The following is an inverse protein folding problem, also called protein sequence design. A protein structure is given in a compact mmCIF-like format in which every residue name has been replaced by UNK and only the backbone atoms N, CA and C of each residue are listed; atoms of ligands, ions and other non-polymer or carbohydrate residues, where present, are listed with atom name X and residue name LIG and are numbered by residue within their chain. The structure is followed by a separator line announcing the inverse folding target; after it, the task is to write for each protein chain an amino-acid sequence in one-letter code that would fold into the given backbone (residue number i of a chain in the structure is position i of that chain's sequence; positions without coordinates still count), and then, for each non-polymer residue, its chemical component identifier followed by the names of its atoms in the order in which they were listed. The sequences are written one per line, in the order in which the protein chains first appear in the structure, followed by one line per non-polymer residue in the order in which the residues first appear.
data_IF_913421529850
#
_entry.id   IF_913421529850
#
_cell.length_a   1.000
_cell.length_b   1.000
_cell.length_c   1.000
_cell.angle_alpha   90.00
_cell.angle_beta   90.00
_cell.angle_gamma   90.00
#
_symmetry.space_group_name_H-M   'P 1'
#
loop_
_entity.id
_entity.type
_entity.pdbx_description
1 polymer ?
#
# COMPACT_ATOMS: atom_id res chain seq x y z
N UNK A 1 -15.82 2.95 1.45
CA UNK A 1 -17.83 2.47 1.79
C UNK A 1 -18.17 3.55 1.38
N UNK A 2 -18.46 5.04 2.17
CA UNK A 2 -19.80 5.71 1.84
C UNK A 2 -19.86 6.48 0.05
N UNK A 3 -18.70 6.59 -0.28
CA UNK A 3 -18.33 7.57 -1.58
C UNK A 3 -18.27 6.08 -2.41
N UNK A 4 -18.10 5.08 -1.97
CA UNK A 4 -18.07 4.00 -2.69
C UNK A 4 -19.19 3.41 -3.38
N UNK A 5 -20.14 3.58 -1.94
CA UNK A 5 -21.42 3.39 -2.58
C UNK A 5 -22.22 4.26 -3.54
N UNK A 6 -21.96 5.38 -3.27
CA UNK A 6 -22.65 6.51 -4.31
C UNK A 6 -22.25 6.74 -6.17
N UNK A 7 -20.77 6.56 -5.85
CA UNK A 7 -20.29 6.85 -6.96
C UNK A 7 -19.33 5.70 -7.92
N UNK A 8 -19.75 4.67 -7.35
CA UNK A 8 -19.06 3.52 -8.16
C UNK A 8 -17.50 3.51 -8.40
N UNK A 9 -17.59 2.98 -9.75
CA UNK A 9 -15.86 2.54 -10.01
C UNK A 9 -15.58 4.00 -10.49
N UNK A 10 -16.11 4.91 -11.13
CA UNK A 10 -15.81 6.40 -11.55
C UNK A 10 -15.40 7.51 -9.93
N UNK A 11 -15.98 7.17 -8.78
CA UNK A 11 -15.63 8.21 -7.94
C UNK A 11 -14.32 7.45 -7.08
N UNK A 12 -14.21 6.08 -7.27
CA UNK A 12 -12.80 5.42 -6.84
C UNK A 12 -11.66 6.05 -7.70
N UNK A 13 -11.75 5.68 -8.82
CA UNK A 13 -11.07 6.26 -9.72
C UNK A 13 -10.37 7.69 -9.34
N UNK A 14 -11.41 8.82 -9.69
CA UNK A 14 -11.14 10.17 -9.32
C UNK A 14 -10.60 10.57 -8.10
N UNK A 15 -10.62 9.39 -6.61
CA UNK A 15 -10.58 10.13 -5.13
C UNK A 15 -8.48 8.94 -4.86
N UNK A 16 -8.50 7.86 -6.41
CA UNK A 16 -7.37 7.13 -6.18
C UNK A 16 -6.62 7.89 -6.89
N UNK A 17 -6.31 8.97 -7.53
CA UNK A 17 -6.11 9.99 -8.16
C UNK A 17 -5.63 11.02 -7.39
N UNK A 18 -6.49 12.03 -6.79
CA UNK A 18 -6.47 12.58 -5.80
C UNK A 18 -5.29 12.26 -4.32
N UNK A 19 -5.60 10.63 -3.67
CA UNK A 19 -4.79 9.79 -3.06
C UNK A 19 -3.44 9.32 -3.36
N UNK A 20 -3.23 9.14 -4.62
CA UNK A 20 -1.48 8.67 -5.13
C UNK A 20 -1.05 10.17 -5.69
N UNK A 21 -1.48 11.40 -5.63
CA UNK A 21 -0.61 12.38 -5.81
C UNK A 21 -0.60 12.76 -4.01
N UNK A 22 -1.25 12.54 -2.70
CA UNK A 22 -1.21 13.02 -1.79
C UNK A 22 0.31 11.69 -1.04
N UNK A 23 -0.11 10.64 -1.91
CA UNK A 23 1.06 9.98 -0.84
C UNK A 23 2.34 9.84 -1.61
N UNK A 24 2.27 10.78 -3.04
CA UNK A 24 3.72 10.71 -3.54
C UNK A 24 4.08 12.10 -3.03
N UNK A 25 3.72 13.11 -2.55
CA UNK A 25 4.12 14.01 -2.13
C UNK A 25 4.12 14.30 -0.47
N UNK A 26 3.64 13.17 0.21
CA UNK A 26 3.57 13.17 1.41
C UNK A 26 4.64 12.37 1.91
N UNK A 27 5.17 11.09 1.28
CA UNK A 27 6.48 10.46 1.44
C UNK A 27 7.38 10.91 0.94
N UNK A 28 7.26 11.58 -0.31
CA UNK A 28 8.70 12.09 -0.72
C UNK A 28 9.40 13.40 0.30
N UNK A 29 8.44 14.19 0.36
CA UNK A 29 8.64 15.20 1.29
C UNK A 29 9.14 14.75 3.19
N UNK A 30 8.24 13.97 3.37
CA UNK A 30 9.00 13.08 4.55
C UNK A 30 10.34 12.42 5.08
N UNK A 31 10.53 12.04 3.71
CA UNK A 31 11.93 11.16 3.49
C UNK A 31 13.44 12.23 3.74
N UNK A 32 13.48 13.60 3.70
CA UNK A 32 14.48 14.77 3.62
C UNK A 32 14.46 15.13 5.12
N UNK A 33 13.19 15.01 6.09
CA UNK A 33 13.38 15.19 7.26
C UNK A 33 13.31 14.46 8.17
N UNK A 34 13.22 13.33 7.97
CA UNK A 34 13.26 12.31 8.30
C UNK A 34 15.01 11.67 8.83
N UNK A 35 15.22 12.18 7.31
CA UNK A 35 16.89 11.87 7.07
C UNK A 35 18.24 12.94 7.88
N UNK A 36 17.15 13.85 8.19
CA UNK A 36 17.74 15.51 8.57
C UNK A 36 17.88 15.39 10.15
N UNK A 37 17.14 14.45 10.87
CA UNK A 37 16.86 14.25 12.11
C UNK A 37 18.41 13.72 12.84
N UNK A 38 18.58 14.24 13.66
CA UNK A 38 19.73 14.62 14.82
C UNK A 38 19.60 12.94 15.50
N UNK A 39 18.79 12.46 15.38
CA UNK A 39 19.14 10.91 15.85
C UNK A 39 19.22 9.65 14.89
N UNK A 40 19.26 10.41 13.52
CA UNK A 40 19.07 9.10 12.71
C UNK A 40 20.73 9.60 12.14
N UNK A 41 21.62 8.11 11.83
CA UNK A 41 22.89 7.99 11.44
C UNK A 41 23.23 8.12 9.72
N UNK A 42 23.98 8.00 9.51
CA UNK A 42 24.36 7.97 8.01
C UNK A 42 23.73 6.71 7.58
N UNK A 43 22.39 6.67 6.46
CA UNK A 43 21.93 5.60 6.00
C UNK A 43 23.19 4.22 5.54
N UNK A 44 24.07 5.02 4.61
CA UNK A 44 25.00 4.42 3.75
C UNK A 44 26.03 3.80 4.68
N UNK A 45 26.37 4.49 6.21
CA UNK A 45 27.51 3.58 7.08
C UNK A 45 26.13 2.28 7.97
N UNK A 46 25.35 2.52 8.06
CA UNK A 46 24.49 1.63 8.73
C UNK A 46 24.26 0.38 7.60
N UNK A 47 23.87 0.76 6.45
CA UNK A 47 23.39 -0.38 5.49
C UNK A 47 24.96 -1.52 5.88
N UNK A 48 26.06 -1.48 6.53
CA UNK A 48 27.26 -2.52 6.33
C UNK A 48 27.56 -2.62 7.88
N UNK A 49 27.35 -1.73 8.51
CA UNK A 49 28.33 -1.49 10.01
C UNK A 49 27.18 -1.74 10.96
N UNK A 50 26.96 -2.26 11.82
CA UNK A 50 26.26 -2.25 13.05
C UNK A 50 26.68 -0.93 14.21
N UNK A 51 25.45 -0.13 14.46
CA UNK A 51 25.63 1.53 15.09
C UNK A 51 24.58 1.08 16.10
N UNK A 52 23.84 1.35 15.80
CA UNK A 52 22.94 0.92 16.44
C UNK A 52 21.96 -0.54 16.93
N UNK A 53 21.62 -0.55 15.39
CA UNK A 53 20.81 -1.89 14.98
C UNK A 53 21.86 -2.84 14.03
N UNK A 54 21.45 -3.89 14.04
CA UNK A 54 21.78 -4.61 13.10
C UNK A 54 21.93 -4.09 11.45
N UNK A 55 23.01 -4.19 10.68
CA UNK A 55 23.30 -3.67 9.31
C UNK A 55 21.95 -4.08 8.29
N UNK A 56 21.04 -2.92 7.99
CA UNK A 56 19.74 -3.00 7.21
C UNK A 56 19.83 -3.75 6.19
N UNK A 57 21.49 -3.85 5.37
CA UNK A 57 21.63 -4.52 4.10
C UNK A 57 21.72 -6.09 4.59
N UNK A 58 21.00 -6.88 4.56
CA UNK A 58 20.89 -8.19 4.68
C UNK A 58 21.35 -8.68 3.86
N UNK A 59 22.10 -10.58 4.57
CA UNK A 59 22.94 -11.08 3.38
C UNK A 59 21.82 -12.31 2.71
N UNK A 60 21.61 -12.81 1.85
CA UNK A 60 20.46 -14.37 1.60
C UNK A 60 21.50 -15.36 2.13
N UNK A 61 21.05 -15.86 2.60
CA UNK A 61 21.66 -17.26 2.91
C UNK A 61 21.45 -18.06 2.07
N UNK A 62 22.39 -19.31 1.67
CA UNK A 62 21.93 -20.34 1.20
C UNK A 62 20.60 -21.01 1.43
N UNK A 63 20.25 -21.71 2.45
CA UNK A 63 19.41 -21.71 3.53
C UNK A 63 17.84 -21.37 2.68
N UNK A 64 17.95 -19.89 2.61
CA UNK A 64 16.56 -18.73 2.43
C UNK A 64 16.59 -18.77 0.88
N UNK A 65 17.04 -19.58 0.14
CA UNK A 65 17.25 -19.32 -1.76
C UNK A 65 16.28 -19.39 -2.13
N UNK A 66 15.44 -20.65 -1.46
CA UNK A 66 13.99 -21.02 -2.19
C UNK A 66 13.03 -20.28 -1.46
N UNK A 67 12.97 -19.87 -0.15
CA UNK A 67 12.12 -18.44 0.47
C UNK A 67 12.45 -17.78 -0.58
N UNK A 68 13.35 -17.15 -1.14
CA UNK A 68 13.09 -16.13 -2.13
C UNK A 68 12.96 -16.18 -3.36
N UNK A 69 12.99 -17.25 -4.04
CA UNK A 69 12.09 -17.62 -5.02
C UNK A 69 11.10 -17.59 -5.16
N UNK A 70 10.81 -18.16 -3.95
CA UNK A 70 9.18 -18.30 -3.86
C UNK A 70 8.79 -16.82 -4.07
N UNK A 71 8.89 -16.28 -2.81
CA UNK A 71 8.31 -14.89 -3.09
C UNK A 71 8.82 -14.02 -4.00
N UNK A 72 9.83 -14.42 -4.55
CA UNK A 72 9.67 -13.43 -6.27
C UNK A 72 8.47 -13.83 -7.08
N UNK A 73 8.41 -15.28 -7.11
CA UNK A 73 7.33 -15.97 -7.99
C UNK A 73 5.74 -15.11 -7.42
N UNK A 74 5.82 -15.67 -5.98
CA UNK A 74 4.66 -14.70 -5.47
C UNK A 74 4.49 -13.22 -6.05
N UNK A 75 5.39 -12.20 -5.81
CA UNK A 75 5.53 -10.74 -6.23
C UNK A 75 5.02 -10.90 -7.74
N UNK A 76 5.74 -12.11 -8.64
CA UNK A 76 5.97 -12.13 -10.15
C UNK A 76 4.26 -12.19 -10.57
N UNK A 77 4.04 -13.40 -10.36
CA UNK A 77 3.13 -14.12 -10.51
C UNK A 77 1.78 -14.10 -9.77
N UNK A 78 1.37 -13.64 -8.79
CA UNK A 78 0.67 -13.54 -7.92
C UNK A 78 -0.64 -12.26 -8.14
N UNK A 79 0.17 -11.01 -9.13
CA UNK A 79 -0.47 -9.96 -9.75
C UNK A 79 -1.55 -10.15 -11.23
N UNK A 80 -1.41 -11.77 -11.90
CA UNK A 80 -2.15 -12.38 -12.59
C UNK A 80 -3.25 -12.29 -12.61
N UNK A 81 -3.99 -13.06 -11.48
CA UNK A 81 -5.20 -13.09 -11.10
C UNK A 81 -5.39 -11.97 -10.38
N UNK A 82 -4.78 -10.60 -10.12
CA UNK A 82 -5.48 -9.22 -9.74
C UNK A 82 -6.55 -8.44 -10.23
N UNK A 83 -7.88 -9.19 -9.41
CA UNK A 83 -9.02 -8.43 -10.00
C UNK A 83 -9.03 -7.16 -10.16
N UNK A 84 -8.88 -6.65 -8.94
CA UNK A 84 -8.67 -4.59 -8.81
C UNK A 84 -8.14 -3.68 -10.17
N UNK A 85 -6.66 -4.92 -10.98
CA UNK A 85 -5.81 -4.75 -11.55
C UNK A 85 -6.98 -4.64 -13.27
N UNK A 86 -7.13 -6.08 -13.41
CA UNK A 86 -7.69 -6.40 -14.77
C UNK A 86 -9.59 -5.52 -14.84
N UNK A 87 -10.16 -4.92 -13.69
CA UNK A 87 -10.80 -4.14 -13.77
C UNK A 87 -10.77 -2.82 -14.36
N UNK A 88 -9.59 -2.34 -13.76
CA UNK A 88 -9.26 -0.57 -14.71
C UNK A 88 -8.80 -1.07 -16.07
N UNK A 89 -7.80 -1.99 -15.99
CA UNK A 89 -7.37 -2.61 -17.61
C UNK A 89 -8.56 -3.10 -18.62
N UNK A 90 -9.58 -3.52 -18.65
CA UNK A 90 -10.85 -4.01 -19.07
C UNK A 90 -11.95 -2.66 -19.36
N UNK A 91 -12.04 -1.47 -18.36
CA UNK A 91 -12.42 -0.51 -17.98
C UNK A 91 -11.76 0.78 -19.28
N UNK A 92 -10.48 0.50 -19.67
CA UNK A 92 -9.84 1.19 -20.64
C UNK A 92 -10.33 1.38 -22.32
N UNK A 93 -10.30 2.41 -22.68
CA UNK A 93 -11.31 3.16 -24.12
C UNK A 93 -10.33 2.07 -24.62
N UNK A 94 -9.10 1.01 -25.05
CA UNK A 94 -8.42 0.50 -26.21
C UNK A 94 -7.45 -0.41 -25.51
N UNK A 95 -7.10 -1.42 -26.20
CA UNK A 95 -6.30 -2.16 -25.90
C UNK A 95 -4.91 -2.07 -25.74
N UNK A 96 -4.27 -0.81 -26.95
CA UNK A 96 -3.14 -0.47 -26.82
C UNK A 96 -3.15 0.61 -25.70
N UNK A 97 -4.02 1.69 -25.27
CA UNK A 97 -3.94 2.32 -24.05
C UNK A 97 -3.94 1.52 -22.91
N UNK A 98 -4.35 0.63 -22.79
CA UNK A 98 -4.29 -0.04 -21.71
C UNK A 98 -2.92 -0.51 -21.15
N UNK A 99 -2.43 -1.15 -22.27
CA UNK A 99 -0.81 -1.49 -22.15
C UNK A 99 -0.06 -0.70 -21.96
N UNK A 100 0.19 0.59 -22.67
CA UNK A 100 0.98 2.13 -22.26
C UNK A 100 0.49 2.13 -20.69
N UNK A 101 -0.57 2.74 -20.26
CA UNK A 101 -0.83 3.02 -19.14
C UNK A 101 -0.07 1.54 -17.68
N UNK A 102 -0.35 0.32 -17.96
CA UNK A 102 0.35 -0.80 -17.50
C UNK A 102 2.09 -0.41 -17.25
N UNK A 103 2.79 -0.16 -18.58
CA UNK A 103 3.95 -0.49 -18.10
C UNK A 103 4.40 0.97 -17.70
N UNK A 104 3.60 2.33 -17.68
CA UNK A 104 3.70 3.83 -16.99
C UNK A 104 3.43 3.44 -15.91
N UNK A 105 2.85 2.57 -15.10
CA UNK A 105 2.45 2.30 -13.93
C UNK A 105 3.44 1.48 -13.16
N UNK A 106 3.92 0.34 -13.90
CA UNK A 106 4.99 -0.47 -13.66
C UNK A 106 6.20 0.65 -13.26
N UNK A 107 6.72 1.39 -13.96
CA UNK A 107 7.17 2.23 -13.85
C UNK A 107 7.19 3.39 -12.56
N UNK A 108 5.95 3.79 -12.58
CA UNK A 108 5.76 4.91 -11.15
C UNK A 108 5.48 3.64 -10.05
N UNK A 109 5.30 2.80 -10.13
CA UNK A 109 5.86 1.69 -9.02
C UNK A 109 6.97 1.48 -8.37
N UNK A 110 7.77 1.75 -9.52
CA UNK A 110 9.25 1.78 -8.98
C UNK A 110 9.23 3.11 -7.98
N UNK A 111 9.21 4.25 -8.74
CA UNK A 111 9.26 5.43 -7.91
C UNK A 111 8.94 5.37 -6.79
N UNK A 112 7.64 5.14 -6.39
CA UNK A 112 6.96 5.03 -5.21
C UNK A 112 7.57 4.12 -4.25
N UNK A 113 8.08 2.88 -4.74
CA UNK A 113 8.71 2.45 -3.91
C UNK A 113 10.12 2.33 -3.46
N UNK A 114 10.73 3.78 -4.14
CA UNK A 114 11.88 4.35 -3.21
C UNK A 114 11.50 5.01 -2.02
N UNK A 115 10.68 5.75 -1.45
CA UNK A 115 10.56 6.45 -0.16
C UNK A 115 10.06 5.57 0.96
N UNK A 116 9.25 4.40 0.50
CA UNK A 116 9.33 3.38 1.62
C UNK A 116 10.46 2.39 1.58
N UNK A 117 11.24 2.70 0.88
CA UNK A 117 12.36 1.92 1.27
C UNK A 117 13.50 2.58 1.92
N UNK A 118 13.74 3.70 1.59
CA UNK A 118 14.47 4.62 2.54
C UNK A 118 13.91 5.11 3.88
N UNK A 119 12.29 5.15 3.92
CA UNK A 119 11.92 5.19 5.49
C UNK A 119 12.06 3.97 6.20
N UNK A 120 12.28 2.95 5.85
CA UNK A 120 12.86 1.37 6.49
C UNK A 120 13.91 1.42 6.72
N UNK A 121 14.76 2.17 6.05
CA UNK A 121 16.62 2.24 6.27
C UNK A 121 16.73 3.20 7.15
N UNK A 122 16.09 4.58 6.94
CA UNK A 122 15.89 5.63 8.33
C UNK A 122 15.74 4.75 9.78
N UNK A 123 14.59 4.05 9.99
CA UNK A 123 14.40 3.25 10.75
C UNK A 123 15.20 2.34 11.68
N UNK A 124 15.99 1.31 10.80
CA UNK A 124 17.01 1.01 11.04
C UNK A 124 18.17 1.81 11.34
N UNK A 125 18.58 3.17 10.99
CA UNK A 125 19.14 3.50 10.72
C UNK A 125 19.02 4.71 12.17
N UNK A 126 17.98 4.50 12.80
CA UNK A 126 17.99 5.28 14.44
C UNK A 126 18.13 4.81 15.46
N UNK A 127 18.91 5.75 16.40
CA UNK A 127 19.34 5.55 17.84
C UNK A 127 17.48 6.13 17.89
N UNK A 128 16.74 4.81 18.16
CA UNK A 128 15.27 5.24 18.91
C UNK A 128 15.44 5.57 20.46
N UNK A 129 16.74 5.55 21.53
CA UNK A 129 16.48 6.29 22.56
C UNK A 129 16.34 7.84 22.99
N UNK A 130 16.97 7.97 21.45
CA UNK A 130 16.78 9.60 21.43
C UNK A 130 16.09 10.18 21.16
N UNK A 131 14.75 9.36 20.81
CA UNK A 131 13.70 10.14 20.24
C UNK A 131 12.64 9.72 21.12
N UNK A 132 11.19 10.11 20.99
CA UNK A 132 9.93 9.97 21.88
C UNK A 132 9.40 8.42 22.12
N UNK A 133 9.43 7.74 20.82
CA UNK A 133 9.31 6.25 20.65
C UNK A 133 9.75 5.46 22.09
N UNK A 134 11.05 5.79 22.47
CA UNK A 134 11.72 5.03 23.74
C UNK A 134 12.84 4.08 23.51
N UNK A 135 14.01 3.68 24.37
CA UNK A 135 14.64 2.89 23.77
C UNK A 135 14.74 2.07 23.32
N UNK A 136 13.70 0.73 23.22
CA UNK A 136 13.62 -0.66 22.36
C UNK A 136 13.31 -0.39 21.19
N UNK A 137 14.40 -0.86 20.13
CA UNK A 137 13.86 -0.09 18.85
C UNK A 137 12.47 -1.08 18.53
N UNK A 138 11.77 -0.54 17.25
CA UNK A 138 10.27 -1.19 16.75
C UNK A 138 10.52 -2.52 16.74
N UNK A 139 11.68 -3.14 15.73
CA UNK A 139 11.97 -4.60 15.58
C UNK A 139 12.22 -5.60 16.21
N UNK A 140 12.37 -4.93 17.47
CA UNK A 140 12.67 -5.72 18.69
C UNK A 140 11.20 -5.88 19.54
N UNK A 141 10.48 -5.08 19.20
CA UNK A 141 8.82 -5.00 19.68
C UNK A 141 7.89 -5.61 19.02
N UNK A 142 8.27 -6.38 18.05
CA UNK A 142 7.32 -7.25 16.31
C UNK A 142 6.80 -6.05 16.01
N UNK A 143 7.04 -4.68 16.14
CA UNK A 143 6.45 -3.55 15.31
C UNK A 143 7.19 -3.04 14.20
N UNK A 144 7.96 -4.09 13.04
CA UNK A 144 9.02 -3.44 12.25
C UNK A 144 8.04 -3.11 10.93
N UNK A 145 6.69 -3.94 11.12
CA UNK A 145 5.47 -3.36 9.84
C UNK A 145 4.91 -2.04 10.33
N UNK A 146 5.17 -1.82 11.26
CA UNK A 146 4.44 -0.44 11.60
C UNK A 146 5.79 0.69 10.91
N UNK A 147 6.77 0.34 11.10
CA UNK A 147 8.13 1.41 10.91
C UNK A 147 7.93 2.66 10.02
N UNK A 148 7.15 2.72 9.04
CA UNK A 148 6.66 3.79 8.43
C UNK A 148 6.06 4.80 9.06
N UNK A 149 4.95 4.55 9.66
CA UNK A 149 4.08 5.50 10.68
C UNK A 149 4.93 5.80 11.84
N UNK A 150 5.75 4.74 12.14
CA UNK A 150 6.43 5.14 13.68
C UNK A 150 7.60 6.61 12.95
N UNK A 151 8.13 6.28 11.79
CA UNK A 151 9.46 6.81 11.48
C UNK A 151 8.64 8.61 11.41
N UNK A 152 7.17 8.43 10.82
CA UNK A 152 6.57 10.03 10.28
C UNK A 152 6.30 10.36 12.12
N UNK A 153 5.95 9.55 12.39
CA UNK A 153 5.40 10.37 14.13
C UNK A 153 6.75 11.07 14.76
N UNK A 154 7.79 9.84 15.19
CA UNK A 154 8.96 10.65 15.82
C UNK A 154 9.80 11.19 15.30
N UNK A 155 10.30 10.84 13.55
CA UNK A 155 10.98 11.83 13.66
C UNK A 155 11.08 12.63 12.49
N UNK A 156 9.72 12.99 11.90
CA UNK A 156 9.19 14.32 11.29
C UNK A 156 8.75 15.29 12.18
N UNK A 157 8.86 16.45 12.00
CA UNK A 157 8.18 17.84 12.24
C UNK A 157 6.92 17.71 12.14
N UNK A 158 5.93 17.82 13.41
CA UNK A 158 4.39 18.07 12.92
C UNK A 158 3.68 17.91 11.70
N UNK A 159 4.50 19.01 11.27
CA UNK A 159 3.12 19.24 10.20
C UNK A 159 3.63 17.99 8.88
N UNK A 160 4.81 18.05 8.94
CA UNK A 160 5.36 16.98 7.84
C UNK A 160 4.33 15.19 8.16
N UNK A 161 4.61 14.86 9.86
CA UNK A 161 4.14 13.91 10.25
C UNK A 161 2.38 13.74 9.71
N UNK A 162 1.97 15.15 9.92
CA UNK A 162 0.34 15.20 9.77
C UNK A 162 0.31 14.56 8.18
N UNK A 163 0.72 15.30 7.10
CA UNK A 163 0.31 15.27 5.86
C UNK A 163 1.12 13.34 5.51
N UNK A 164 2.31 12.82 5.84
CA UNK A 164 2.74 11.82 5.79
C UNK A 164 1.58 10.43 6.59
N UNK A 165 1.52 10.87 7.17
CA UNK A 165 0.33 9.95 8.11
C UNK A 165 -0.96 10.36 7.29
N UNK A 166 -1.43 10.93 6.61
CA UNK A 166 -2.55 11.62 6.35
C UNK A 166 -2.58 10.47 4.90
N UNK A 167 -1.49 10.70 4.31
CA UNK A 167 -0.97 9.59 2.88
C UNK A 167 -0.75 8.49 3.28
N UNK A 168 -0.87 8.10 4.04
CA UNK A 168 -0.57 6.20 4.64
C UNK A 168 -1.86 5.85 4.84
N UNK A 169 -2.62 6.36 5.46
CA UNK A 169 -3.74 6.59 5.34
C UNK A 169 -4.99 7.00 4.32
N UNK A 170 -4.74 7.85 3.42
CA UNK A 170 -5.19 7.54 1.93
C UNK A 170 -4.60 6.32 1.22
N UNK A 171 -3.67 5.86 1.01
CA UNK A 171 -3.11 4.83 0.39
C UNK A 171 -3.71 3.63 0.66
N UNK A 172 -3.80 3.35 2.33
CA UNK A 172 -4.34 2.07 2.72
C UNK A 172 -5.99 1.94 2.35
N UNK A 173 -6.67 3.35 2.32
CA UNK A 173 -7.95 3.83 2.41
C UNK A 173 -8.20 3.00 0.83
N UNK A 174 -7.31 3.57 -0.42
CA UNK A 174 -7.58 3.72 -1.72
C UNK A 174 -7.27 2.04 -1.98
N UNK A 175 -6.59 1.01 -1.31
CA UNK A 175 -6.63 -0.19 -1.56
C UNK A 175 -7.81 -0.79 -0.57
N UNK A 176 -8.18 -0.49 0.05
CA UNK A 176 -9.06 -1.27 0.73
C UNK A 176 -10.36 -1.02 0.30
N UNK A 177 -10.61 0.16 -0.50
CA UNK A 177 -11.78 0.31 -1.38
C UNK A 177 -11.95 -0.53 -2.66
N UNK A 178 -10.73 -0.60 -3.57
CA UNK A 178 -10.46 -1.01 -4.45
C UNK A 178 -10.41 -3.05 -4.58
N UNK A 179 -9.99 -3.03 -3.32
CA UNK A 179 -10.00 -4.61 -2.87
C UNK A 179 -11.93 -5.13 -2.47
N UNK A 180 -12.22 -4.54 -1.43
CA UNK A 180 -14.17 -4.54 -1.13
C UNK A 180 -14.81 -4.23 -2.82
N UNK A 181 -14.48 -3.32 -3.42
CA UNK A 181 -15.36 -2.95 -4.66
C UNK A 181 -15.38 -4.29 -5.81
N UNK A 182 -13.87 -4.80 -5.66
CA UNK A 182 -13.41 -6.16 -6.64
C UNK A 182 -14.22 -7.29 -5.87
N UNK A 183 -14.09 -7.68 -4.78
CA UNK A 183 -14.78 -8.82 -4.27
C UNK A 183 -15.98 -8.50 -4.54
N UNK A 184 -16.68 -7.70 -4.17
CA UNK A 184 -18.85 -7.47 -3.87
C UNK A 184 -18.56 -7.58 -5.93
N UNK A 185 -18.11 -6.83 -6.55
CA UNK A 185 -18.25 -7.62 -7.93
C UNK A 185 -18.06 -8.24 -8.33
N UNK A 186 -17.13 -9.57 -8.26
CA UNK A 186 -17.28 -10.74 -8.24
C UNK A 186 -17.88 -11.51 -7.88
N UNK A 187 -18.54 -11.69 -5.89
CA UNK A 187 -19.70 -11.71 -5.76
C UNK A 187 -20.69 -11.74 -6.33
N UNK A 188 -21.30 -10.48 -6.85
CA UNK A 188 -22.64 -10.28 -7.48
C UNK A 188 -22.93 -10.76 -8.91
N UNK A 189 -21.79 -10.84 -9.42
CA UNK A 189 -21.90 -11.32 -11.06
C UNK A 189 -21.25 -12.51 -11.02
N UNK A 190 -20.49 -13.26 -10.15
CA UNK A 190 -20.21 -14.69 -10.26
C UNK A 190 -21.40 -15.72 -9.62
N UNK A 191 -21.37 -15.03 -8.41
CA UNK A 191 -21.93 -16.20 -7.33
C UNK A 191 -23.44 -15.61 -7.37
N UNK A 192 -23.78 -14.46 -7.09
CA UNK A 192 -25.55 -13.92 -7.55
C UNK A 192 -25.52 -14.22 -8.78
N UNK A 193 -26.12 -13.24 -9.90
CA UNK A 193 -26.22 -13.91 -11.07
C UNK A 193 -26.02 -15.15 -11.09
N UNK A 194 -24.81 -16.06 -11.52
CA UNK A 194 -24.68 -17.75 -11.71
C UNK A 194 -25.53 -18.39 -11.03
N UNK A 195 -25.41 -18.28 -9.83
CA UNK A 195 -26.08 -19.45 -8.64
C UNK A 195 -27.48 -19.01 -8.25
N UNK A 196 -27.78 -17.48 -7.64
CA UNK A 196 -29.20 -17.90 -7.43
C UNK A 196 -29.98 -16.81 -8.66
N UNK A 197 -29.56 -15.94 -9.02
CA UNK A 197 -30.54 -15.47 -10.30
C UNK A 197 -30.15 -14.91 -11.47
N UNK A 198 -30.13 -16.00 -12.46
CA UNK A 198 -29.49 -15.91 -14.04
C UNK A 198 -30.35 -14.84 -14.73
N UNK A 199 -31.23 -14.40 -14.30
CA UNK A 199 -31.99 -13.48 -15.18
C UNK A 199 -32.05 -12.09 -14.51
N UNK A 200 -30.93 -11.85 -13.55
CA UNK A 200 -30.94 -10.94 -12.46
C UNK A 200 -30.80 -9.68 -13.80
N UNK A 201 -31.89 -8.46 -13.49
CA UNK A 201 -31.43 -7.06 -14.63
C UNK A 201 -30.10 -6.41 -13.73
N UNK A 202 -29.60 -5.70 -15.08
CA UNK A 202 -28.20 -4.86 -14.30
C UNK A 202 -28.21 -3.96 -12.84
N UNK A 203 -29.64 -3.49 -13.08
CA UNK A 203 -30.00 -2.41 -11.86
C UNK A 203 -29.87 -3.32 -10.58
N UNK A 204 -30.36 -4.87 -10.41
CA UNK A 204 -30.41 -5.16 -9.34
C UNK A 204 -29.18 -6.17 -8.85
N UNK A 205 -28.05 -6.31 -10.15
CA UNK A 205 -26.73 -6.21 -9.90
C UNK A 205 -25.88 -5.68 -8.92
N UNK A 206 -26.50 -4.05 -9.34
CA UNK A 206 -25.67 -2.73 -8.84
C UNK A 206 -26.61 -2.83 -7.52
N UNK A 207 -27.56 -2.97 -7.01
CA UNK A 207 -27.41 -3.47 -5.91
C UNK A 207 -27.51 -4.12 -4.77
N UNK A 208 -27.52 -5.17 -5.64
CA UNK A 208 -26.94 -6.53 -4.57
C UNK A 208 -24.98 -6.18 -4.44
N UNK A 209 -24.05 -5.64 -5.33
CA UNK A 209 -22.85 -5.19 -5.51
C UNK A 209 -22.57 -4.08 -4.21
N UNK A 210 -23.94 -3.21 -3.95
CA UNK A 210 -23.66 -2.30 -2.92
C UNK A 210 -23.72 -2.94 -1.41
N UNK A 211 -24.93 -3.42 -1.53
CA UNK A 211 -25.58 -4.46 -0.07
C UNK A 211 -24.14 -5.15 0.34
N UNK A 212 -23.17 -5.34 -0.79
CA UNK A 212 -22.09 -6.64 -0.57
C UNK A 212 -20.93 -5.63 -0.01
N UNK A 213 -21.04 -4.29 -0.53
CA UNK A 213 -19.76 -3.62 -0.07
C UNK A 213 -19.95 -3.38 1.34
N UNK A 214 -21.41 -3.26 2.06
CA UNK A 214 -21.16 -2.62 3.48
C UNK A 214 -21.49 -4.02 3.98
N UNK A 215 -21.48 -5.16 3.75
CA UNK A 215 -21.36 -6.21 4.38
C UNK A 215 -20.07 -6.63 4.43
N UNK A 216 -19.20 -6.63 3.33
CA UNK A 216 -17.36 -7.27 3.41
C UNK A 216 -16.95 -5.78 3.72
N UNK A 217 -17.71 -4.83 4.03
CA UNK A 217 -16.91 -3.76 4.55
C UNK A 217 -16.97 -3.74 6.01
N UNK A 218 -18.44 -3.62 6.50
CA UNK A 218 -18.24 -4.50 8.01
C UNK A 218 -17.46 -5.45 8.38
N UNK A 219 -17.67 -6.81 7.97
CA UNK A 219 -16.71 -8.02 8.05
C UNK A 219 -15.19 -7.77 8.38
N UNK A 220 -14.90 -6.80 7.18
CA UNK A 220 -13.35 -6.49 7.62
C UNK A 220 -12.73 -5.53 8.33
N UNK A 221 -13.78 -4.94 8.91
CA UNK A 221 -13.42 -3.68 10.49
C UNK A 221 -13.60 -4.36 11.36
N UNK A 222 -13.68 -6.12 11.67
CA UNK A 222 -13.61 -6.75 12.64
C UNK A 222 -12.71 -7.40 13.10
#
# INVERSE_FOLDING_TARGET
IFYTLVGGLYSVAYTDVVQLFCIFVGLWISVPFALTNAAVSDITVTAVKQVYQSPWRGSVRREDTWVWIDNFCLLMLGGIPWQVYFQRVLSASSATYAQVLSFLAAFGCLVMAVPSVLIGAIGASTDWNQTSYGAIPPKEKDEADMILPIVLQHLCPPFVSFFGLGAVSAAVMSSADSSILSASSMFARNIYQLAFRQSASDREIVWVMRITIFVFGGLATV
#
